data_IF_685967775633
#
_entry.id   IF_685967775633
#
_cell.length_a   1.000
_cell.length_b   1.000
_cell.length_c   1.000
_cell.angle_alpha   90.00
_cell.angle_beta   90.00
_cell.angle_gamma   90.00
#
_symmetry.space_group_name_H-M   'P 1'
#
loop_
_entity.id
_entity.type
_entity.pdbx_description
1 polymer ?
#
# COMPACT_ATOMS: atom_id res chain seq x y z
N UNK A 1 -13.15 -5.61 15.74
CA UNK A 1 -12.46 -4.47 16.28
C UNK A 1 -12.85 -3.41 15.41
N UNK A 2 -12.27 -2.23 15.65
CA UNK A 2 -12.94 -1.06 15.06
C UNK A 2 -12.31 -0.83 14.04
N UNK A 3 -12.93 -0.58 12.19
CA UNK A 3 -12.19 -0.63 11.12
C UNK A 3 -10.76 0.71 11.38
N UNK A 4 -9.46 0.07 10.54
CA UNK A 4 -8.33 0.74 10.41
C UNK A 4 -8.63 2.30 9.54
N UNK A 5 -8.31 3.02 9.73
CA UNK A 5 -8.90 4.43 9.10
C UNK A 5 -7.19 4.57 8.52
N UNK A 6 -7.89 4.92 7.36
CA UNK A 6 -6.03 4.56 6.41
C UNK A 6 -6.54 6.50 5.46
N UNK A 7 -5.77 6.76 5.48
CA UNK A 7 -5.20 8.10 4.44
C UNK A 7 -4.70 7.68 3.43
N UNK A 8 -5.21 8.72 2.60
CA UNK A 8 -4.47 8.74 0.74
C UNK A 8 -4.01 10.05 0.79
N UNK A 9 -3.15 10.41 0.17
CA UNK A 9 -2.88 11.92 -0.25
C UNK A 9 -3.25 12.03 -1.63
N UNK A 10 -4.20 13.09 -2.28
CA UNK A 10 -4.38 12.90 -3.63
C UNK A 10 -3.97 14.07 -4.42
N UNK A 11 -3.32 14.03 -5.37
CA UNK A 11 -2.53 14.90 -6.13
C UNK A 11 -2.46 13.84 -7.14
N UNK A 12 -1.48 14.48 -8.45
CA UNK A 12 -1.30 14.22 -9.84
C UNK A 12 -0.76 12.62 -9.43
N UNK A 13 -0.83 11.49 -8.95
CA UNK A 13 0.01 10.57 -8.59
C UNK A 13 -0.14 9.21 -9.72
N UNK A 14 0.46 8.06 -10.01
CA UNK A 14 0.13 6.88 -10.48
C UNK A 14 -1.17 6.24 -10.29
N UNK A 15 -1.85 6.00 -11.20
CA UNK A 15 -3.11 5.23 -10.11
C UNK A 15 -3.09 4.12 -9.54
N UNK A 16 -2.16 3.39 -10.11
CA UNK A 16 -1.99 1.97 -9.47
C UNK A 16 -1.16 1.94 -8.01
N UNK A 17 -0.19 2.63 -7.71
CA UNK A 17 0.63 3.35 -6.56
C UNK A 17 -0.54 3.64 -5.19
N UNK A 18 -2.09 3.86 -5.46
CA UNK A 18 -3.35 3.75 -4.38
C UNK A 18 -3.77 2.73 -4.60
N UNK A 19 -4.24 2.51 -5.87
CA UNK A 19 -5.09 1.79 -6.12
C UNK A 19 -5.17 -0.03 -6.06
N UNK A 20 -4.16 -0.12 -6.06
CA UNK A 20 -3.68 -1.68 -5.80
C UNK A 20 -3.60 -1.85 -4.55
N UNK A 21 -2.29 -1.17 -3.69
CA UNK A 21 -3.10 -1.41 -2.01
C UNK A 21 -4.21 -1.50 -1.34
N UNK A 22 -4.79 -0.12 -1.87
CA UNK A 22 -6.40 0.21 -1.25
C UNK A 22 -7.35 -1.19 -1.52
N UNK A 23 -7.08 -1.32 -2.21
CA UNK A 23 -8.15 -2.57 -3.43
C UNK A 23 -7.41 -4.30 -2.43
N UNK A 24 -6.33 -4.23 -2.07
CA UNK A 24 -5.79 -5.18 -1.85
C UNK A 24 -6.31 -5.78 -0.17
N UNK A 25 -6.53 -4.29 0.68
CA UNK A 25 -6.63 -4.00 1.76
C UNK A 25 -8.48 -4.87 2.02
N UNK A 26 -8.78 -3.77 1.19
CA UNK A 26 -10.60 -3.86 0.80
C UNK A 26 -10.87 -5.01 0.53
N UNK A 27 -10.36 -6.00 -0.07
CA UNK A 27 -10.42 -7.37 -0.59
C UNK A 27 -10.35 -8.40 0.79
N UNK A 28 -9.00 -7.91 1.60
CA UNK A 28 -8.40 -8.72 2.92
C UNK A 28 -9.60 -8.20 4.04
N UNK A 29 -10.49 -7.75 3.71
CA UNK A 29 -11.90 -7.61 5.05
C UNK A 29 -12.75 -8.24 5.37
N UNK A 30 -13.63 -7.89 6.39
CA UNK A 30 -13.99 -8.52 6.98
C UNK A 30 -15.60 -8.75 6.10
N UNK A 31 -16.17 -7.73 5.80
CA UNK A 31 -16.85 -6.68 4.70
C UNK A 31 -16.57 -7.92 3.85
N UNK A 32 -15.71 -7.95 2.94
CA UNK A 32 -15.66 -9.20 1.82
C UNK A 32 -15.43 -10.29 2.32
N UNK A 33 -14.73 -10.55 3.36
CA UNK A 33 -14.89 -12.20 3.91
C UNK A 33 -16.25 -12.49 3.93
N UNK A 34 -17.25 -11.63 4.61
CA UNK A 34 -18.32 -12.18 4.72
C UNK A 34 -19.20 -12.76 3.27
N UNK A 35 -18.96 -11.54 2.47
CA UNK A 35 -19.84 -11.56 0.86
C UNK A 35 -19.40 -12.84 0.39
N UNK A 36 -17.99 -13.52 0.59
CA UNK A 36 -17.23 -14.32 -0.55
C UNK A 36 -18.04 -15.92 0.71
N UNK A 37 -18.26 -15.92 1.55
CA UNK A 37 -19.39 -17.26 2.06
C UNK A 37 -20.30 -17.45 1.20
N UNK A 38 -21.13 -16.58 0.71
CA UNK A 38 -21.66 -16.71 -0.34
C UNK A 38 -21.43 -18.05 -1.76
N UNK A 39 -20.12 -18.09 -1.82
CA UNK A 39 -19.48 -18.96 -3.02
C UNK A 39 -18.47 -19.77 -2.51
N UNK A 40 -17.24 -19.44 -1.42
CA UNK A 40 -16.41 -20.33 -0.61
C UNK A 40 -16.66 -20.67 0.43
N UNK A 41 -16.47 -21.58 1.15
CA UNK A 41 -16.32 -21.75 2.23
C UNK A 41 -15.14 -20.62 2.75
N UNK A 42 -15.42 -20.25 4.17
CA UNK A 42 -14.31 -19.02 5.29
C UNK A 42 -14.13 -19.48 6.28
N UNK A 43 -13.52 -20.03 6.96
CA UNK A 43 -13.15 -20.31 8.39
C UNK A 43 -13.62 -19.33 9.19
N UNK A 44 -13.83 -19.05 10.34
CA UNK A 44 -14.54 -18.40 11.60
C UNK A 44 -13.12 -17.52 11.76
N UNK A 45 -12.31 -18.06 12.08
CA UNK A 45 -10.77 -17.89 11.98
C UNK A 45 -10.24 -16.88 11.52
N UNK A 46 -10.73 -16.72 10.45
CA UNK A 46 -10.01 -16.26 9.09
C UNK A 46 -11.31 -14.81 9.21
N UNK A 47 -12.49 -14.88 9.76
CA UNK A 47 -13.14 -14.11 10.41
C UNK A 47 -13.38 -12.70 11.38
N UNK A 48 -12.50 -13.47 12.34
CA UNK A 48 -12.36 -13.14 14.09
C UNK A 48 -10.84 -12.37 13.54
N UNK A 49 -9.66 -12.63 12.67
CA UNK A 49 -8.85 -12.01 12.32
C UNK A 49 -8.91 -11.00 11.51
N UNK A 50 -9.72 -10.76 10.15
CA UNK A 50 -9.88 -9.71 9.45
C UNK A 50 -10.06 -8.78 9.31
N UNK A 51 -9.76 -7.60 9.54
CA UNK A 51 -10.18 -6.12 9.78
C UNK A 51 -10.79 -5.59 8.90
N UNK A 52 -11.84 -4.44 9.06
CA UNK A 52 -12.07 -3.36 8.13
C UNK A 52 -11.62 -2.28 7.65
N UNK A 53 -11.65 -1.58 6.81
CA UNK A 53 -10.81 -0.68 6.71
C UNK A 53 -11.70 0.77 5.85
N UNK A 54 -11.71 2.00 6.25
CA UNK A 54 -12.20 3.32 6.24
C UNK A 54 -10.81 3.83 5.56
N UNK A 55 -11.55 4.14 4.24
CA UNK A 55 -10.26 5.19 2.85
C UNK A 55 -10.82 6.44 3.37
N UNK A 56 -9.72 7.02 3.62
CA UNK A 56 -9.77 8.77 3.40
C UNK A 56 -9.22 9.27 2.24
N UNK A 57 -9.46 9.62 1.21
CA UNK A 57 -8.82 10.46 -0.17
C UNK A 57 -8.71 11.96 0.39
N UNK A 58 -7.33 12.29 0.70
CA UNK A 58 -6.76 13.66 1.43
C UNK A 58 -6.53 14.55 0.53
N UNK A 59 -7.26 15.54 -0.04
CA UNK A 59 -6.99 16.85 -1.07
C UNK A 59 -6.35 17.93 -0.05
N UNK A 60 -6.10 18.88 -1.07
CA UNK A 60 -6.05 20.53 -0.43
C UNK A 60 -7.37 21.02 -0.59
N UNK A 61 -8.05 20.35 -1.57
CA UNK A 61 -9.84 20.94 -1.68
C UNK A 61 -10.57 19.66 -1.82
N UNK A 62 -11.67 20.10 -2.33
CA UNK A 62 -12.56 18.58 -2.54
C UNK A 62 -12.35 18.50 -4.00
N UNK A 63 -11.86 19.77 -4.80
CA UNK A 63 -12.20 19.39 -6.15
C UNK A 63 -11.25 18.10 -6.86
N UNK A 64 -12.39 18.02 -7.78
CA UNK A 64 -11.80 16.62 -8.39
C UNK A 64 -10.28 16.56 -9.40
N UNK A 65 -9.47 16.17 -9.07
CA UNK A 65 -8.10 15.38 -9.12
C UNK A 65 -7.74 14.84 -10.03
N UNK A 66 -7.27 14.74 -11.34
CA UNK A 66 -6.67 13.94 -12.54
C UNK A 66 -5.35 13.70 -11.88
N UNK A 67 -5.38 12.21 -11.95
CA UNK A 67 -4.23 11.19 -11.91
C UNK A 67 -3.33 11.30 -13.05
N UNK A 68 -2.50 11.04 -12.84
CA UNK A 68 -1.06 10.95 -13.73
C UNK A 68 -0.93 9.81 -14.50
N UNK A 69 -1.99 8.99 -14.58
CA UNK A 69 -2.14 7.63 -15.14
C UNK A 69 -3.62 7.32 -15.20
N UNK A 70 -3.89 6.56 -16.52
CA UNK A 70 -4.99 5.57 -16.46
C UNK A 70 -6.00 6.83 -16.89
N UNK A 71 -6.02 8.02 -16.83
CA UNK A 71 -7.52 9.01 -17.35
C UNK A 71 -8.66 8.82 -15.64
N UNK A 72 -7.96 8.98 -14.92
CA UNK A 72 -8.89 8.94 -13.80
C UNK A 72 -8.69 10.03 -13.20
N UNK A 73 -10.07 10.71 -12.80
CA UNK A 73 -10.21 11.51 -11.70
C UNK A 73 -11.06 11.05 -10.57
N UNK A 74 -9.76 11.31 -9.36
CA UNK A 74 -10.39 11.03 -8.15
C UNK A 74 -10.57 12.85 -7.29
N UNK A 75 -12.01 12.34 -6.43
CA UNK A 75 -12.54 13.62 -5.70
C UNK A 75 -12.37 13.36 -4.60
N UNK A 76 -11.23 13.87 -3.24
CA UNK A 76 -11.10 13.74 -2.27
C UNK A 76 -11.86 14.09 -1.31
N UNK A 77 -11.99 12.50 -0.50
CA UNK A 77 -13.27 12.77 0.25
C UNK A 77 -13.17 13.52 1.55
N UNK A 78 -12.12 13.70 1.69
CA UNK A 78 -11.14 14.96 2.80
C UNK A 78 -10.71 15.87 2.45
N UNK A 79 -10.03 17.13 3.12
CA UNK A 79 -8.89 17.68 3.17
C UNK A 79 -8.02 17.35 3.95
N UNK A 80 -6.50 17.79 4.09
CA UNK A 80 -5.16 17.94 4.94
C UNK A 80 -6.15 18.63 6.23
N UNK A 81 -7.10 19.59 6.01
CA UNK A 81 -7.46 20.55 7.22
C UNK A 81 -8.45 20.12 7.83
N UNK A 82 -9.50 18.92 7.71
CA UNK A 82 -10.72 18.41 7.96
C UNK A 82 -10.44 16.71 8.04
N UNK A 83 -9.21 16.26 7.54
CA UNK A 83 -9.15 14.96 7.88
C UNK A 83 -9.27 14.43 9.09
N UNK A 84 -9.82 13.19 9.66
CA UNK A 84 -10.34 12.89 10.84
C UNK A 84 -8.40 11.75 11.39
N UNK A 85 -8.53 11.63 12.62
CA UNK A 85 -7.73 11.24 12.69
C UNK A 85 -7.63 9.34 12.08
N UNK A 86 -6.32 9.47 11.69
CA UNK A 86 -6.09 7.86 10.61
C UNK A 86 -4.55 7.24 11.28
N UNK A 87 -4.77 5.82 11.25
CA UNK A 87 -3.94 5.06 11.82
C UNK A 87 -2.88 4.84 10.43
N UNK A 88 -3.00 4.59 9.23
CA UNK A 88 -2.20 4.43 8.00
C UNK A 88 -2.65 5.61 6.77
N UNK A 89 -0.82 6.09 6.71
CA UNK A 89 -1.30 7.38 5.73
C UNK A 89 -0.28 6.60 4.36
N UNK A 90 -0.85 6.31 3.22
CA UNK A 90 -0.06 6.18 2.28
C UNK A 90 0.05 7.17 0.91
N UNK A 91 1.54 7.65 0.77
CA UNK A 91 1.95 8.52 0.05
C UNK A 91 2.42 7.80 -1.25
N UNK A 92 1.67 8.20 -2.61
CA UNK A 92 1.23 7.67 -3.80
C UNK A 92 2.49 8.45 -4.20
N UNK A 93 3.21 8.01 -6.08
CA UNK A 93 4.50 8.42 -6.42
C UNK A 93 3.54 9.57 -7.65
N UNK A 94 4.17 10.52 -7.92
CA UNK A 94 3.57 11.59 -8.74
C UNK A 94 4.74 11.63 -10.07
N UNK A 95 5.02 12.43 -10.93
CA UNK A 95 6.41 12.55 -11.46
C UNK A 95 7.29 13.70 -11.09
N UNK A 96 8.33 13.09 -10.17
CA UNK A 96 9.17 13.60 -9.39
C UNK A 96 9.81 14.78 -9.85
N UNK A 97 9.99 15.37 -10.98
CA UNK A 97 10.48 16.73 -11.47
C UNK A 97 9.55 17.51 -11.36
N UNK A 98 8.60 17.37 -12.04
CA UNK A 98 7.54 18.47 -12.45
C UNK A 98 6.88 18.60 -10.62
N UNK A 99 6.83 17.63 -9.90
CA UNK A 99 5.92 17.91 -8.91
C UNK A 99 6.83 18.28 -7.40
N UNK A 100 5.93 19.24 -7.42
CA UNK A 100 5.56 20.70 -5.92
C UNK A 100 4.97 19.81 -5.07
N UNK A 101 5.96 19.80 -3.95
CA UNK A 101 4.99 19.24 -2.68
C UNK A 101 4.64 20.53 -1.91
N UNK A 102 3.30 20.73 -2.03
CA UNK A 102 2.45 22.00 -1.18
C UNK A 102 2.74 21.85 0.66
N UNK A 103 3.18 23.11 1.01
CA UNK A 103 3.64 23.01 2.17
C UNK A 103 2.17 22.44 3.55
N UNK A 104 1.25 22.65 2.90
CA UNK A 104 0.00 21.85 3.49
C UNK A 104 0.28 20.22 3.98
N UNK A 105 0.49 19.64 2.58
CA UNK A 105 0.82 18.12 2.71
C UNK A 105 2.43 18.07 3.58
N UNK A 106 2.99 18.69 3.61
CA UNK A 106 4.50 18.55 4.23
C UNK A 106 4.11 18.64 5.31
N UNK A 107 3.26 19.25 5.78
CA UNK A 107 2.71 19.97 7.39
C UNK A 107 1.96 18.82 7.51
N UNK A 108 0.98 18.34 7.29
CA UNK A 108 0.49 16.80 7.42
C UNK A 108 1.29 15.46 7.68
N UNK A 109 2.11 15.63 6.82
CA UNK A 109 3.02 14.23 6.60
C UNK A 109 4.04 14.24 7.74
N UNK A 110 4.28 15.46 8.49
CA UNK A 110 5.42 15.50 9.10
C UNK A 110 4.31 15.62 10.56
N UNK A 111 3.37 16.30 10.78
CA UNK A 111 2.44 15.33 11.74
C UNK A 111 2.07 14.06 11.69
N UNK A 112 1.77 13.15 11.01
CA UNK A 112 1.34 12.45 11.34
C UNK A 112 2.67 11.47 11.55
N UNK A 113 3.41 11.36 10.86
CA UNK A 113 5.01 10.66 11.09
C UNK A 113 5.40 10.78 12.43
N UNK A 114 5.62 12.33 13.12
CA UNK A 114 5.74 12.28 14.28
C UNK A 114 5.18 11.65 15.95
N UNK A 115 3.47 11.60 15.08
CA UNK A 115 2.73 10.64 16.40
C UNK A 115 3.26 9.44 16.24
N UNK A 116 3.94 9.02 15.43
CA UNK A 116 4.70 7.63 15.28
C UNK A 116 3.98 6.52 14.68
N UNK A 117 2.99 6.95 14.15
CA UNK A 117 1.62 6.23 13.26
C UNK A 117 2.50 5.50 11.78
N UNK A 118 1.86 4.51 10.81
CA UNK A 118 2.20 4.15 9.79
C UNK A 118 2.28 4.80 8.79
N UNK A 119 3.02 4.53 8.10
CA UNK A 119 3.43 5.94 6.74
C UNK A 119 3.90 5.28 6.17
N UNK A 120 3.19 4.60 4.82
CA UNK A 120 3.41 3.58 3.36
C UNK A 120 3.78 4.93 2.63
N UNK A 121 4.97 4.54 1.67
CA UNK A 121 4.74 4.94 0.12
C UNK A 121 4.99 4.35 -1.12
N UNK A 122 4.62 4.05 -2.02
CA UNK A 122 4.59 3.65 -3.12
C UNK A 122 5.40 4.20 -4.26
N UNK A 123 6.51 3.87 -5.31
CA UNK A 123 6.95 4.19 -6.34
C UNK A 123 8.00 5.52 -5.67
N UNK A 124 7.51 6.97 -6.53
CA UNK A 124 8.05 8.03 -6.27
C UNK A 124 7.47 8.91 -5.55
N UNK A 125 6.97 8.14 -4.25
CA UNK A 125 6.28 8.98 -3.16
C UNK A 125 7.26 8.72 -2.14
N UNK A 126 8.15 7.86 -2.15
CA UNK A 126 9.24 8.33 -1.30
C UNK A 126 10.04 9.61 -1.52
N UNK A 127 10.34 10.02 -2.61
CA UNK A 127 10.76 11.36 -2.71
C UNK A 127 9.77 12.24 -2.27
N UNK A 128 8.05 12.33 -2.46
CA UNK A 128 7.26 13.03 -1.12
C UNK A 128 7.84 13.73 0.06
N UNK A 129 8.07 12.19 0.95
CA UNK A 129 8.38 12.10 2.07
C UNK A 129 9.73 12.46 2.21
N UNK A 130 10.82 12.51 1.56
CA UNK A 130 12.07 12.81 1.74
C UNK A 130 11.77 14.56 1.38
N UNK A 131 10.73 15.09 0.50
CA UNK A 131 10.64 16.21 0.37
C UNK A 131 9.69 17.34 1.43
N UNK A 132 9.49 16.18 2.62
CA UNK A 132 8.15 16.72 3.58
C UNK A 132 10.03 16.73 4.88
N UNK A 133 10.95 16.34 4.44
CA UNK A 133 12.10 15.62 5.30
C UNK A 133 12.50 15.06 6.42
N UNK A 134 11.68 14.07 6.40
CA UNK A 134 10.71 13.13 7.39
C UNK A 134 11.79 11.31 6.86
N UNK A 135 12.36 11.53 5.74
CA UNK A 135 13.10 10.57 5.62
C UNK A 135 14.80 10.95 6.01
N UNK A 136 15.26 12.02 6.23
CA UNK A 136 16.14 12.59 7.03
C UNK A 136 16.80 11.58 7.54
N UNK A 137 18.33 10.85 7.59
CA UNK A 137 18.69 9.61 8.30
C UNK A 137 18.17 8.57 8.13
N UNK A 138 17.12 8.21 7.94
CA UNK A 138 16.13 6.74 7.43
C UNK A 138 16.89 5.98 6.41
N UNK A 139 16.82 4.58 6.90
CA UNK A 139 16.78 3.50 5.69
C UNK A 139 15.90 4.11 4.73
N UNK A 140 16.04 3.89 3.40
CA UNK A 140 14.32 4.06 2.34
C UNK A 140 14.99 3.50 0.96
N UNK A 141 13.58 3.29 0.67
CA UNK A 141 14.20 2.57 -1.25
C UNK A 141 13.13 3.94 -1.77
N UNK A 142 13.06 3.38 -2.83
CA UNK A 142 12.40 4.24 -4.45
C UNK A 142 12.19 3.48 -5.88
N UNK A 143 11.33 3.66 -6.80
CA UNK A 143 11.17 2.93 -7.91
C UNK A 143 12.55 3.17 -8.20
N UNK A 144 12.82 2.19 -9.04
CA UNK A 144 14.41 1.52 -9.71
C UNK A 144 14.59 2.93 -10.75
N UNK A 145 14.05 3.88 -11.41
CA UNK A 145 13.73 3.72 -12.42
C UNK A 145 14.56 5.31 -12.08
N UNK A 146 13.86 6.35 -10.94
CA UNK A 146 14.03 7.64 -10.75
C UNK A 146 14.72 7.52 -9.45
N UNK A 147 15.44 6.40 -8.82
CA UNK A 147 16.79 6.07 -8.10
C UNK A 147 17.87 6.74 -7.52
N UNK A 148 18.39 7.14 -8.64
CA UNK A 148 19.48 8.29 -8.96
C UNK A 148 19.42 9.12 -8.61
N UNK A 149 18.06 9.57 -9.46
CA UNK A 149 17.90 11.06 -9.68
C UNK A 149 17.45 11.64 -8.10
N UNK A 150 16.48 11.02 -7.33
CA UNK A 150 16.17 11.14 -6.25
C UNK A 150 17.10 10.96 -4.96
N UNK A 151 18.34 10.05 -5.33
CA UNK A 151 18.96 9.61 -4.10
C UNK A 151 20.19 11.04 -4.06
N UNK A 152 20.51 11.60 -5.41
CA UNK A 152 20.64 12.69 -5.77
C UNK A 152 20.43 13.85 -5.27
N UNK A 153 19.23 14.10 -5.19
CA UNK A 153 17.98 15.26 -5.14
C UNK A 153 18.07 15.33 -3.11
N UNK A 154 17.73 14.19 -2.34
CA UNK A 154 18.34 14.13 -0.96
C UNK A 154 18.73 13.24 -0.33
N UNK A 155 20.26 13.78 -0.15
CA UNK A 155 21.49 12.84 0.23
C UNK A 155 21.37 12.93 1.60
N UNK A 156 20.17 13.40 2.04
CA UNK A 156 20.53 13.25 4.11
C UNK A 156 19.56 11.54 4.03
N UNK A 157 18.95 11.37 3.04
CA UNK A 157 18.22 10.04 3.39
C UNK A 157 19.26 8.72 3.05
N UNK A 158 19.25 7.99 3.60
CA UNK A 158 20.30 6.80 3.26
C UNK A 158 19.40 5.55 2.51
N UNK A 159 19.10 5.93 1.07
CA UNK A 159 19.14 5.16 0.47
C UNK A 159 19.80 3.99 -0.29
N UNK A 160 18.80 3.05 -0.14
CA UNK A 160 19.37 1.35 -0.60
C UNK A 160 18.10 0.75 -1.58
N UNK A 161 18.80 0.00 -2.67
CA UNK A 161 18.14 -1.18 -3.42
C UNK A 161 18.25 -2.62 -2.67
N UNK A 162 18.51 -3.22 -1.82
CA UNK A 162 18.82 -3.99 -1.15
C UNK A 162 17.61 -5.17 -1.23
N UNK A 163 15.91 -4.74 -1.23
CA UNK A 163 15.52 -5.03 -0.86
C UNK A 163 14.14 -4.42 -1.85
N UNK A 164 13.03 -4.78 -2.13
CA UNK A 164 11.71 -3.79 -2.90
C UNK A 164 10.98 -3.43 -1.84
N UNK A 165 11.54 -3.44 -0.83
CA UNK A 165 10.97 -2.57 -0.07
C UNK A 165 11.76 -2.30 1.43
N UNK A 166 11.63 -1.22 2.14
CA UNK A 166 12.91 -0.81 3.37
C UNK A 166 11.29 -0.14 4.37
N UNK A 167 12.09 -0.74 5.49
CA UNK A 167 10.95 -0.59 7.11
C UNK A 167 12.14 0.40 8.14
N UNK A 168 11.67 1.06 8.00
CA UNK A 168 12.59 2.37 9.55
C UNK A 168 12.09 2.60 10.38
N UNK A 169 11.37 2.11 11.47
CA UNK A 169 10.35 2.70 12.43
C UNK A 169 9.21 2.35 11.81
N UNK A 170 8.62 3.56 12.02
CA UNK A 170 6.92 3.55 11.38
C UNK A 170 7.05 3.85 9.70
N UNK A 171 8.19 4.12 9.29
CA UNK A 171 8.37 4.54 7.72
C UNK A 171 8.06 3.07 6.89
N UNK A 172 7.67 2.75 5.77
CA UNK A 172 7.61 2.11 4.56
C UNK A 172 8.04 2.39 3.26
N UNK A 173 8.87 2.02 2.77
CA UNK A 173 9.21 2.68 1.71
C UNK A 173 9.47 1.68 0.58
N UNK A 174 8.91 1.64 -0.50
CA UNK A 174 8.61 0.45 -1.13
C UNK A 174 8.86 1.07 -3.24
N UNK A 175 9.65 0.16 -3.43
CA UNK A 175 10.36 0.90 -4.91
C UNK A 175 8.95 0.87 -5.83
N UNK A 176 8.70 0.40 -6.88
CA UNK A 176 7.60 0.48 -7.89
C UNK A 176 6.46 -0.20 -7.40
N UNK A 177 5.34 0.64 -7.92
CA UNK A 177 3.92 0.26 -7.47
C UNK A 177 3.57 -0.74 -7.06
N UNK A 178 4.10 -1.67 -7.88
CA UNK A 178 3.50 -3.47 -7.80
C UNK A 178 4.45 -4.24 -6.34
N UNK A 179 5.39 -3.39 -6.22
CA UNK A 179 6.36 -3.72 -4.93
C UNK A 179 5.66 -3.19 -3.78
N UNK A 180 5.20 -2.07 -4.14
CA UNK A 180 4.25 -1.85 -2.71
C UNK A 180 2.78 -1.81 -2.53
N UNK A 181 2.24 -2.97 -3.33
CA UNK A 181 1.05 -3.50 -3.16
C UNK A 181 1.34 -5.21 -2.81
N UNK A 182 2.86 -5.66 -3.14
CA UNK A 182 3.72 -6.65 -2.29
C UNK A 182 3.94 -6.28 -0.79
N UNK A 183 4.40 -5.21 -0.72
CA UNK A 183 4.63 -4.20 1.27
C UNK A 183 3.35 -4.43 1.96
N UNK A 184 2.38 -4.01 1.40
CA UNK A 184 1.11 -4.17 1.67
C UNK A 184 0.35 -5.48 2.18
N UNK A 185 0.66 -6.37 1.26
CA UNK A 185 0.79 -8.20 1.38
C UNK A 185 1.61 -8.76 2.35
N UNK A 186 2.76 -8.23 2.02
CA UNK A 186 3.38 -8.40 3.43
C UNK A 186 3.12 -8.22 5.19
N UNK A 187 2.67 -7.02 4.98
CA UNK A 187 1.96 -5.75 6.40
C UNK A 187 1.03 -6.87 6.82
N UNK A 188 -0.26 -7.07 5.78
CA UNK A 188 -1.40 -7.98 5.95
C UNK A 188 -1.26 -9.20 6.56
N UNK A 189 -0.19 -10.18 6.22
CA UNK A 189 0.35 -11.35 6.21
C UNK A 189 0.90 -11.61 8.06
N UNK A 190 1.68 -10.26 7.98
CA UNK A 190 1.89 -10.06 9.58
C UNK A 190 0.79 -9.72 10.48
N UNK A 191 0.27 -9.04 9.83
CA UNK A 191 -0.81 -8.43 11.32
C UNK A 191 -1.91 -9.17 11.73
N UNK A 192 -2.33 -9.74 10.06
CA UNK A 192 -4.19 -10.36 10.61
C UNK A 192 -3.38 -12.21 10.10
N UNK A 193 -2.63 -12.62 9.28
CA UNK A 193 -2.17 -13.79 9.40
C UNK A 193 -2.21 -14.07 7.61
N UNK A 194 -1.56 -15.62 7.17
CA UNK A 194 -1.39 -15.80 5.74
C UNK A 194 -3.33 -16.13 5.43
N UNK A 195 -3.96 -16.83 5.92
CA UNK A 195 -5.29 -17.41 5.74
C UNK A 195 -5.90 -15.95 5.41
N UNK A 196 -6.14 -14.84 5.81
CA UNK A 196 -7.02 -13.17 5.35
C UNK A 196 -6.37 -12.83 4.37
N UNK A 197 -4.33 -12.76 4.07
CA UNK A 197 -4.01 -12.37 3.08
C UNK A 197 -4.55 -13.23 1.92
N UNK A 198 -4.51 -14.70 1.96
CA UNK A 198 -4.66 -15.79 0.78
C UNK A 198 -6.31 -15.26 0.39
N UNK A 199 -6.93 -14.69 1.29
CA UNK A 199 -8.46 -14.74 1.16
C UNK A 199 -8.95 -13.49 0.51
N UNK A 200 -7.61 -12.07 0.71
CA UNK A 200 -7.88 -11.42 -0.31
C UNK A 200 -7.14 -11.01 -1.92
N UNK A 201 -6.15 -12.08 -1.61
CA UNK A 201 -5.26 -12.09 -2.81
C UNK A 201 -6.46 -13.42 -3.92
N UNK A 202 -6.98 -14.13 -3.53
CA UNK A 202 -8.23 -15.21 -4.12
C UNK A 202 -8.73 -14.34 -5.05
N UNK A 203 -9.31 -13.22 -4.60
CA UNK A 203 -10.41 -12.83 -5.66
C UNK A 203 -9.48 -11.19 -6.56
N UNK A 204 -8.81 -11.30 -6.03
CA UNK A 204 -7.43 -10.37 -7.41
C UNK A 204 -7.11 -11.14 -8.11
N UNK A 205 -7.01 -12.30 -8.19
CA UNK A 205 -5.71 -13.29 -8.79
C UNK A 205 -4.16 -12.90 -8.50
N UNK A 206 -4.23 -12.72 -7.18
CA UNK A 206 -2.94 -11.99 -7.00
C UNK A 206 -1.98 -12.85 -6.55
N UNK A 207 -0.67 -12.49 -6.79
CA UNK A 207 0.30 -13.46 -6.12
C UNK A 207 1.72 -12.68 -5.47
N UNK A 208 1.73 -12.20 -4.27
CA UNK A 208 2.67 -11.15 -3.84
C UNK A 208 4.05 -11.91 -3.40
N UNK A 209 4.75 -10.98 -4.07
CA UNK A 209 6.41 -11.10 -4.12
C UNK A 209 7.08 -10.90 -2.86
N UNK A 210 8.01 -12.05 -1.94
CA UNK A 210 8.66 -11.05 -0.76
C UNK A 210 9.47 -10.14 -1.20
N UNK A 211 9.77 -10.01 -0.15
CA UNK A 211 10.77 -8.31 -0.17
C UNK A 211 12.61 -8.50 -1.01
N UNK A 212 12.46 -9.98 -1.50
CA UNK A 212 13.60 -10.36 -2.36
C UNK A 212 12.99 -10.25 -3.82
N UNK A 213 11.71 -9.74 -3.75
CA UNK A 213 11.42 -10.17 -5.59
C UNK A 213 10.98 -11.73 -5.51
N UNK A 214 10.57 -12.68 -4.91
CA UNK A 214 10.50 -13.97 -4.98
C UNK A 214 8.99 -14.46 -4.96
N UNK A 215 8.13 -15.13 -5.25
CA UNK A 215 7.28 -15.54 -5.22
C UNK A 215 7.06 -16.88 -4.24
N UNK A 216 6.99 -16.56 -3.13
CA UNK A 216 7.24 -17.27 -2.02
C UNK A 216 6.40 -17.39 -1.04
N UNK A 217 5.34 -16.05 -0.87
CA UNK A 217 4.56 -15.73 -0.03
C UNK A 217 3.52 -16.36 0.38
N UNK A 218 2.92 -16.85 -0.95
CA UNK A 218 1.51 -17.85 -1.03
C UNK A 218 2.37 -18.99 -1.50
N UNK A 219 2.39 -20.18 -0.93
CA UNK A 219 2.66 -21.58 -0.77
C UNK A 219 2.44 -21.95 -2.23
N UNK A 220 3.22 -22.35 -3.23
CA UNK A 220 3.25 -23.16 -4.17
C UNK A 220 2.17 -24.48 -4.23
N UNK A 221 1.29 -24.38 -5.49
CA UNK A 221 0.35 -25.96 -5.12
C UNK A 221 0.82 -26.99 -6.62
N UNK A 222 0.68 -28.04 -6.06
CA UNK A 222 1.19 -29.14 -7.57
C UNK A 222 -0.04 -30.15 -7.42
N UNK A 223 -0.35 -30.70 -8.37
CA UNK A 223 -1.27 -31.54 -8.66
C UNK A 223 -1.06 -33.02 -8.22
N UNK A 224 -1.39 -34.30 -7.93
CA UNK A 224 -1.39 -35.50 -7.66
C UNK A 224 0.13 -36.06 -8.22
N UNK A 225 -0.24 -35.13 -9.78
CA UNK A 225 0.63 -35.76 -10.98
C UNK A 225 2.36 -35.39 -10.83
N UNK A 226 2.12 -34.42 -9.99
CA UNK A 226 3.60 -33.11 -9.26
C UNK A 226 3.81 -32.10 -9.91
N UNK A 227 2.80 -31.66 -10.73
CA UNK A 227 2.87 -30.60 -11.97
C UNK A 227 1.94 -29.44 -11.05
N UNK A 228 3.29 -28.23 -11.13
CA UNK A 228 2.54 -27.15 -10.63
C UNK A 228 1.45 -26.70 -10.84
N UNK A 229 0.42 -26.55 -9.93
CA UNK A 229 -1.03 -25.97 -10.55
C UNK A 229 -1.08 -24.51 -10.16
N UNK A 230 -2.59 -24.36 -10.48
CA UNK A 230 -2.49 -22.40 -10.28
C UNK A 230 -2.49 -22.31 -8.67
N UNK A 231 -1.68 -21.11 -8.05
CA UNK A 231 -1.82 -20.79 -6.47
C UNK A 231 -3.47 -20.57 -5.69
N UNK A 232 -3.93 -20.02 -6.85
CA UNK A 232 -5.05 -20.04 -6.15
C UNK A 232 -6.26 -20.58 -6.78
N UNK A 233 -6.50 -21.37 -6.24
CA UNK A 233 -7.83 -22.20 -6.02
C UNK A 233 -9.35 -22.05 -5.46
N UNK A 234 -10.42 -21.84 -5.67
CA UNK A 234 -11.40 -21.35 -5.18
C UNK A 234 -11.61 -22.45 -4.46
N UNK A 235 -11.74 -23.42 -3.62
CA UNK A 235 -12.56 -24.22 -2.96
C UNK A 235 -14.31 -24.24 -2.88
N UNK A 236 -14.60 -24.94 -3.73
CA UNK A 236 -16.46 -24.79 -3.69
C UNK A 236 -16.82 -25.61 -2.56
N UNK A 237 -18.20 -25.05 -2.88
CA UNK A 237 -19.17 -25.96 -1.46
C UNK A 237 -19.50 -27.47 -2.19
N UNK A 238 -19.91 -28.06 -1.39
CA UNK A 238 -19.69 -29.64 -1.92
C UNK A 238 -21.21 -30.03 -1.93
#
# INVERSE_FOLDING_TARGET
>A
MAPISVGILVYDYQAIDAVGPTDLLNSSSKLLANILRKFIPVEEEVLERAPDFTFHHIGLTREPVQLLTSNIFIVPTTTVDECPDIDLLLIPGPAPVEFQLSEKYAAFIRRHVAEGKLTFSTCTGAAVLAAAGVLDGKAATINNVEYAWVAKKYPQVKWTKERKWIVDGNLWTASGAVAGMDMFAHWLKENFGLAVLTLGALGLDYEPRDDSGLFTVLPKRYGDDGEQIATHHVPVYN
#
